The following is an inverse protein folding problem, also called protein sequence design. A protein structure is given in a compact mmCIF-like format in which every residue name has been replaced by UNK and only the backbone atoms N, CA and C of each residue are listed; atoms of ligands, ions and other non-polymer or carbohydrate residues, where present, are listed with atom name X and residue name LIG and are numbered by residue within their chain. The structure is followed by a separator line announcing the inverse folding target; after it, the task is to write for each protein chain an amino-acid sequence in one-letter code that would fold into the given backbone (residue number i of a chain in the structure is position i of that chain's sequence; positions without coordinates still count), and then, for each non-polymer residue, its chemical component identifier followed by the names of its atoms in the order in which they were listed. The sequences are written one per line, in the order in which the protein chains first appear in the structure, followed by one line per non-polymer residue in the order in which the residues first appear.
data_IF_283144428024
#
_entry.id   IF_283144428024
#
_cell.length_a   1.000
_cell.length_b   1.000
_cell.length_c   1.000
_cell.angle_alpha   90.00
_cell.angle_beta   90.00
_cell.angle_gamma   90.00
#
_symmetry.space_group_name_H-M   'P 1'
#
loop_
_entity.id
_entity.type
_entity.pdbx_description
1 polymer ?
#
# COMPACT_ATOMS: atom_id res chain seq x y z
N UNK A 1 -7.38 6.64 -13.67
CA UNK A 1 -7.37 5.20 -13.67
C UNK A 1 -7.43 4.80 -12.44
N UNK A 2 -7.22 5.38 -11.12
CA UNK A 2 -6.73 4.70 -9.61
C UNK A 2 -7.88 5.27 -9.23
N UNK A 3 -8.73 4.97 -8.38
CA UNK A 3 -9.47 5.03 -7.49
C UNK A 3 -9.14 4.49 -6.01
N UNK A 4 -8.92 4.92 -4.74
CA UNK A 4 -8.42 4.57 -3.70
C UNK A 4 -9.03 4.83 -2.59
N UNK A 5 -9.25 3.50 -1.73
CA UNK A 5 -10.32 3.62 -0.46
C UNK A 5 -9.62 4.01 0.53
N UNK A 6 -9.63 5.00 1.33
CA UNK A 6 -9.18 5.54 2.88
C UNK A 6 -10.51 5.27 3.85
N UNK A 7 -9.79 4.99 5.05
CA UNK A 7 -10.31 5.36 6.50
C UNK A 7 -10.17 6.00 7.12
N UNK A 8 -10.75 6.95 8.11
CA UNK A 8 -10.29 7.57 8.92
C UNK A 8 -9.24 6.94 10.16
N UNK A 9 -7.99 7.93 10.27
CA UNK A 9 -6.96 7.20 10.75
C UNK A 9 -7.39 6.96 12.77
N UNK A 10 -6.97 5.91 13.01
CA UNK A 10 -6.47 5.82 13.93
C UNK A 10 -5.68 5.75 14.91
N UNK A 11 -4.92 5.66 16.25
CA UNK A 11 -3.86 5.81 16.71
C UNK A 11 -2.80 4.03 16.57
N UNK A 12 -3.86 3.16 16.36
CA UNK A 12 -3.45 2.22 16.31
C UNK A 12 -3.02 1.11 14.43
N UNK A 13 -3.53 2.60 14.00
CA UNK A 13 -3.38 2.05 12.95
C UNK A 13 -1.96 2.12 12.62
N UNK A 14 -1.27 1.38 11.39
CA UNK A 14 0.34 1.78 11.40
C UNK A 14 0.55 1.82 9.58
N UNK A 15 1.11 2.49 9.21
CA UNK A 15 1.73 2.55 7.32
C UNK A 15 1.13 3.61 7.10
N UNK A 16 1.15 3.85 5.63
CA UNK A 16 1.15 4.85 4.86
C UNK A 16 -0.69 5.87 4.82
N UNK A 17 -0.47 7.01 4.50
CA UNK A 17 -2.15 7.77 4.61
C UNK A 17 -2.00 8.79 3.26
N UNK A 18 -3.45 9.04 3.53
CA UNK A 18 -3.31 10.23 2.08
C UNK A 18 -2.96 11.51 3.16
N UNK A 19 -1.90 11.68 2.10
CA UNK A 19 -1.32 13.71 2.38
C UNK A 19 -1.48 14.25 1.19
N UNK A 20 -1.73 16.07 1.18
CA UNK A 20 -1.69 16.87 0.04
C UNK A 20 -0.21 17.58 0.36
N UNK A 21 0.65 17.19 -0.53
CA UNK A 21 1.96 17.22 -1.47
C UNK A 21 2.27 18.11 -2.40
N UNK A 22 2.55 19.35 -2.51
CA UNK A 22 2.85 20.21 -3.24
C UNK A 22 1.15 20.85 -4.07
N UNK A 23 0.28 20.87 -3.41
CA UNK A 23 -0.98 20.97 -3.77
C UNK A 23 -1.32 19.74 -4.56
N UNK A 24 -0.88 18.57 -4.72
CA UNK A 24 -1.32 17.00 -5.16
C UNK A 24 -1.75 16.12 -4.37
N UNK A 25 -2.81 15.39 -3.69
CA UNK A 25 -2.85 14.19 -2.68
C UNK A 25 -2.74 13.44 -3.66
N UNK A 26 -2.05 12.88 -2.64
CA UNK A 26 -1.36 11.67 -2.97
C UNK A 26 -0.99 10.38 -1.66
N UNK A 27 -0.88 8.99 -1.76
CA UNK A 27 -0.71 8.12 -1.06
C UNK A 27 0.58 8.39 -0.61
N UNK A 28 1.03 8.37 0.84
CA UNK A 28 2.36 8.54 1.68
C UNK A 28 2.74 7.50 2.23
N UNK A 29 3.72 6.40 2.33
CA UNK A 29 3.76 5.30 3.35
C UNK A 29 4.92 6.18 3.87
N UNK A 30 4.70 5.11 5.12
CA UNK A 30 6.08 5.51 6.46
C UNK A 30 7.36 5.60 6.39
N UNK A 31 7.99 5.25 5.15
CA UNK A 31 9.13 5.27 4.30
C UNK A 31 9.46 6.86 3.66
N UNK A 32 8.36 6.98 3.30
CA UNK A 32 8.52 8.31 2.29
C UNK A 32 8.31 9.78 3.32
N UNK A 33 8.29 9.26 4.81
CA UNK A 33 7.92 10.49 6.06
C UNK A 33 9.84 10.77 6.22
N UNK A 34 9.01 12.41 6.79
CA UNK A 34 11.26 12.35 7.43
C UNK A 34 11.25 12.04 8.52
N UNK A 35 10.04 11.66 9.73
CA UNK A 35 10.12 11.29 10.68
C UNK A 35 8.71 10.13 10.95
N UNK A 36 8.95 8.53 11.93
CA UNK A 36 8.02 8.26 11.81
C UNK A 36 7.01 9.03 12.33
N UNK A 37 6.60 9.69 13.63
CA UNK A 37 6.19 10.44 14.55
C UNK A 37 4.56 11.52 13.56
N UNK A 38 5.71 11.48 12.14
CA UNK A 38 4.56 12.54 10.64
C UNK A 38 3.88 11.41 10.37
N UNK A 39 3.72 10.17 10.86
CA UNK A 39 2.49 9.24 10.11
C UNK A 39 1.05 9.57 10.97
N UNK A 40 1.54 10.06 12.38
CA UNK A 40 0.03 10.33 13.10
C UNK A 40 -0.22 11.62 12.51
N UNK A 41 -0.34 12.45 11.47
CA UNK A 41 -0.44 13.77 11.06
C UNK A 41 -1.36 13.32 9.98
N UNK A 42 -0.83 12.19 9.40
CA UNK A 42 -2.44 11.86 8.52
C UNK A 42 -3.75 11.52 8.61
N UNK A 43 -4.16 12.23 8.03
CA UNK A 43 -5.75 12.01 8.75
C UNK A 43 -6.79 10.51 8.31
N UNK A 44 -5.82 10.24 7.49
CA UNK A 44 -6.52 9.16 6.53
C UNK A 44 -5.51 8.15 6.21
N UNK A 45 -6.13 6.93 6.26
CA UNK A 45 -4.88 5.60 6.29
C UNK A 45 -5.83 4.99 4.96
N UNK A 46 -4.17 4.56 4.42
CA UNK A 46 -4.81 3.77 3.05
C UNK A 46 -5.07 2.17 3.09
N UNK A 47 -6.30 2.50 3.21
CA UNK A 47 -6.67 0.71 3.19
C UNK A 47 -6.03 -0.46 2.50
N UNK A 48 -5.48 -0.06 1.13
CA UNK A 48 -4.88 -1.20 -0.01
C UNK A 48 -6.21 -1.34 -1.01
N UNK A 49 -7.17 -1.08 -0.52
CA UNK A 49 -8.32 -1.29 -1.76
C UNK A 49 -8.15 -0.54 -2.78
N UNK A 50 -7.84 -1.04 -3.92
CA UNK A 50 -7.89 -0.13 -5.51
C UNK A 50 -8.66 -0.55 -6.58
N UNK A 51 -9.20 0.62 -7.35
CA UNK A 51 -10.40 0.13 -8.36
C UNK A 51 -9.26 0.64 -9.80
N UNK A 52 -9.08 0.05 -10.19
CA UNK A 52 -8.03 0.43 -11.56
C UNK A 52 -8.78 0.24 -12.79
N UNK A 53 -8.97 1.12 -13.44
CA UNK A 53 -9.10 0.91 -15.11
C UNK A 53 -8.05 0.33 -15.69
N UNK A 54 -8.04 -1.07 -16.34
CA UNK A 54 -7.03 -1.53 -17.01
C UNK A 54 -6.37 -0.46 -18.00
N UNK A 55 -7.07 -0.61 -19.25
CA UNK A 55 -6.81 0.39 -20.34
C UNK A 55 -6.21 1.45 -20.20
N UNK A 56 -6.53 2.41 -19.16
CA UNK A 56 -5.85 3.93 -19.09
C UNK A 56 -4.70 3.28 -17.60
N UNK A 57 -4.57 2.94 -17.19
CA UNK A 57 -3.58 2.02 -16.32
C UNK A 57 -2.14 1.64 -17.63
N UNK A 58 -2.79 0.81 -18.56
CA UNK A 58 -2.08 0.27 -19.66
C UNK A 58 -1.08 1.44 -20.04
N UNK A 59 -1.91 2.67 -20.74
CA UNK A 59 -1.76 3.79 -21.24
C UNK A 59 -0.31 4.37 -20.49
N UNK A 60 -0.85 4.20 -18.83
CA UNK A 60 0.73 4.68 -18.09
C UNK A 60 1.70 4.38 -18.29
N UNK A 61 1.35 3.29 -18.69
CA UNK A 61 3.32 2.11 -19.12
C UNK A 61 3.42 2.33 -20.39
N UNK A 62 2.55 3.18 -21.49
CA UNK A 62 3.08 3.02 -22.76
C UNK A 62 2.39 1.91 -23.76
N UNK A 63 1.66 1.01 -22.77
CA UNK A 63 1.27 -0.38 -23.66
C UNK A 63 -0.29 -0.16 -24.49
N UNK A 64 -0.78 -1.30 -24.25
CA UNK A 64 -2.26 -1.35 -24.72
C UNK A 64 -2.22 -3.24 -24.51
N UNK A 65 -3.34 -3.08 -24.64
CA UNK A 65 -3.75 -4.97 -24.87
C UNK A 65 -2.99 -5.73 -25.63
N UNK A 66 -2.55 -5.72 -26.83
CA UNK A 66 -2.27 -6.48 -27.76
C UNK A 66 -0.80 -6.07 -27.03
N UNK A 67 -0.10 -4.80 -27.09
CA UNK A 67 1.30 -5.06 -26.52
C UNK A 67 1.85 -6.49 -25.36
N UNK A 68 1.02 -6.65 -24.67
CA UNK A 68 0.68 -7.47 -23.43
C UNK A 68 1.36 -9.00 -24.33
N UNK A 69 1.13 -9.36 -25.43
CA UNK A 69 1.42 -10.56 -25.98
C UNK A 69 3.59 -10.21 -25.70
N UNK A 70 3.98 -9.36 -25.85
CA UNK A 70 5.53 -8.82 -25.90
C UNK A 70 6.12 -8.80 -24.59
N UNK A 71 6.63 -9.68 -24.26
CA UNK A 71 7.24 -9.41 -22.75
C UNK A 71 8.51 -8.89 -22.74
N UNK A 72 9.49 -8.87 -23.74
CA UNK A 72 10.27 -7.59 -23.59
C UNK A 72 10.09 -6.35 -23.90
N UNK A 73 8.74 -5.68 -24.15
CA UNK A 73 8.14 -4.60 -24.62
C UNK A 73 7.51 -4.67 -23.01
N UNK A 74 6.89 -5.73 -22.43
CA UNK A 74 6.40 -5.17 -21.04
C UNK A 74 7.43 -4.60 -20.47
N UNK A 75 8.34 -5.89 -19.99
CA UNK A 75 9.64 -5.63 -19.21
C UNK A 75 10.60 -3.97 -19.04
N UNK A 76 10.26 -3.50 -20.63
CA UNK A 76 11.13 -2.31 -21.14
C UNK A 76 10.00 -1.30 -20.01
N UNK A 77 8.89 -1.44 -20.09
CA UNK A 77 7.95 -0.50 -20.11
C UNK A 77 7.59 -0.43 -18.50
N UNK A 78 7.44 -1.44 -17.45
CA UNK A 78 7.92 -1.30 -16.41
C UNK A 78 9.32 -0.51 -16.25
N UNK A 79 10.01 -1.18 -16.24
CA UNK A 79 11.45 -0.92 -16.29
C UNK A 79 11.18 1.18 -16.15
N UNK A 80 11.17 1.40 -17.63
CA UNK A 80 10.40 2.69 -17.60
C UNK A 80 10.13 3.52 -16.76
N UNK A 81 8.86 3.07 -16.54
CA UNK A 81 7.91 3.71 -15.37
C UNK A 81 8.31 3.81 -14.09
N UNK A 82 9.30 2.11 -13.63
CA UNK A 82 9.66 2.30 -12.31
C UNK A 82 11.21 3.44 -11.97
N UNK A 83 11.47 3.70 -13.23
CA UNK A 83 12.88 4.37 -12.92
C UNK A 83 12.37 5.84 -12.50
N UNK A 84 11.13 6.49 -12.66
CA UNK A 84 10.31 7.78 -12.44
C UNK A 84 9.69 7.90 -11.02
N UNK A 85 9.60 6.36 -10.33
CA UNK A 85 9.21 6.23 -9.14
C UNK A 85 10.75 6.18 -8.02
N UNK A 86 10.53 7.13 -6.98
CA UNK A 86 11.16 6.75 -5.90
C UNK A 86 11.09 5.44 -5.24
N UNK A 87 13.40 5.07 -5.14
CA UNK A 87 13.63 3.98 -4.32
C UNK A 87 13.88 4.16 -2.66
N UNK A 88 13.57 3.57 -1.94
CA UNK A 88 13.61 3.28 -0.54
C UNK A 88 14.64 2.08 -0.29
N UNK A 89 15.32 2.62 0.88
CA UNK A 89 16.52 1.45 1.20
C UNK A 89 16.18 1.82 2.98
N UNK A 90 15.35 0.27 3.21
CA UNK A 90 15.31 -0.25 4.49
C UNK A 90 16.51 -1.62 5.23
N UNK A 91 16.56 -1.32 6.38
CA UNK A 91 17.71 -2.14 7.23
C UNK A 91 16.29 -3.08 7.86
N UNK A 92 16.28 -4.21 7.59
CA UNK A 92 15.60 -4.99 8.18
C UNK A 92 16.95 -6.13 9.25
N UNK A 93 16.15 -6.68 10.13
CA UNK A 93 17.02 -7.86 10.52
C UNK A 93 16.57 -9.20 10.37
N UNK A 94 17.43 -10.10 9.46
CA UNK A 94 17.09 -11.20 9.36
C UNK A 94 17.45 -12.06 10.17
N UNK A 95 16.46 -13.28 10.69
CA UNK A 95 16.93 -14.30 11.50
C UNK A 95 17.06 -15.34 10.87
N UNK A 96 18.18 -15.99 10.84
CA UNK A 96 18.69 -17.44 10.16
C UNK A 96 18.75 -18.19 11.18
N UNK A 97 18.05 -19.24 11.11
CA UNK A 97 18.14 -20.32 13.02
C UNK A 97 18.88 -21.35 11.53
N UNK A 98 19.94 -22.01 12.43
CA UNK A 98 20.72 -23.23 12.12
C UNK A 98 20.29 -24.70 12.89
N UNK A 99 20.90 -25.48 11.90
CA UNK A 99 20.43 -27.17 12.49
C UNK A 99 20.40 -27.39 13.77
N UNK A 100 21.16 -26.70 14.30
CA UNK A 100 21.55 -26.83 15.90
C UNK A 100 20.57 -25.95 16.91
N UNK A 101 19.95 -25.52 16.09
CA UNK A 101 18.77 -24.55 17.12
C UNK A 101 19.38 -23.11 17.16
N UNK A 102 20.41 -22.84 17.10
CA UNK A 102 21.17 -21.36 16.93
C UNK A 102 20.13 -20.35 16.08
N UNK A 103 19.79 -19.45 16.56
CA UNK A 103 19.26 -17.98 15.95
C UNK A 103 20.34 -17.36 15.36
N UNK A 104 20.86 -16.94 14.40
CA UNK A 104 21.71 -15.14 14.24
C UNK A 104 20.18 -14.83 13.61
N UNK A 105 21.25 -12.95 14.00
CA UNK A 105 20.57 -11.82 13.18
C UNK A 105 21.18 -11.43 12.25
N UNK A 106 21.23 -10.90 11.51
CA UNK A 106 21.90 -10.75 10.02
C UNK A 106 21.07 -8.87 9.58
N UNK A 107 21.59 -8.04 9.52
CA UNK A 107 20.98 -6.91 9.48
C UNK A 107 21.31 -6.77 7.64
N UNK A 108 20.22 -6.65 7.27
CA UNK A 108 19.84 -6.81 5.63
C UNK A 108 19.48 -4.99 4.77
N UNK A 109 20.19 -4.90 3.83
CA UNK A 109 19.42 -4.16 3.21
C UNK A 109 18.48 -4.21 2.04
N UNK A 110 17.14 -3.79 2.24
CA UNK A 110 16.45 -4.26 1.17
C UNK A 110 15.92 -2.81 0.51
N UNK A 111 15.45 -2.98 -0.85
CA UNK A 111 15.34 -2.00 -1.60
C UNK A 111 14.07 -1.93 -2.06
N UNK A 112 12.88 -0.94 -1.93
CA UNK A 112 11.74 -0.99 -1.95
C UNK A 112 11.28 -0.36 -2.69
N UNK A 113 10.63 -0.10 -3.73
CA UNK A 113 9.42 0.75 -4.68
C UNK A 113 7.73 0.38 -3.95
N UNK A 114 7.36 1.16 -3.87
CA UNK A 114 5.98 1.23 -3.14
C UNK A 114 4.93 1.69 -4.44
N UNK A 115 3.67 0.47 -4.57
CA UNK A 115 3.28 0.86 -5.42
C UNK A 115 2.20 2.25 -5.28
N UNK A 116 1.95 2.45 -4.09
CA UNK A 116 1.31 4.05 -3.71
C UNK A 116 2.26 5.18 -4.03
N UNK A 117 3.39 5.28 -4.45
CA UNK A 117 3.88 6.08 -5.32
C UNK A 117 4.16 6.67 -6.81
N UNK A 118 2.74 5.83 -7.34
CA UNK A 118 2.13 5.58 -8.74
C UNK A 118 1.30 6.72 -8.90
N UNK A 119 1.01 7.65 -7.46
CA UNK A 119 0.40 9.08 -7.34
C UNK A 119 0.51 9.57 -6.94
N UNK A 120 1.83 9.32 -6.79
CA UNK A 120 2.28 10.77 -7.47
C UNK A 120 3.29 10.90 -9.25
N UNK A 121 2.67 10.14 -10.03
CA UNK A 121 2.91 10.07 -11.24
C UNK A 121 1.43 11.39 -11.96
N UNK A 122 2.60 12.76 -12.76
CA UNK A 122 1.46 13.79 -12.80
C UNK A 122 0.45 13.05 -13.82
N UNK A 123 0.43 11.68 -14.71
CA UNK A 123 -0.37 11.45 -15.64
C UNK A 123 -1.49 10.21 -14.77
N UNK A 124 -1.50 9.82 -13.58
CA UNK A 124 -2.22 8.92 -12.72
C UNK A 124 -2.73 9.63 -12.28
N UNK A 125 -4.01 9.93 -13.25
CA UNK A 125 -5.36 10.33 -12.30
C UNK A 125 -5.87 9.64 -11.32
N UNK A 126 -5.74 9.96 -9.88
CA UNK A 126 -5.99 9.08 -8.43
C UNK A 126 -7.50 10.13 -8.08
N UNK A 127 -8.35 9.00 -7.99
CA UNK A 127 -9.70 9.14 -7.17
C UNK A 127 -9.24 8.67 -5.39
N UNK A 128 -9.45 9.57 -4.75
CA UNK A 128 -9.35 8.74 -3.46
C UNK A 128 -10.79 9.18 -2.63
N UNK A 129 -11.19 7.76 -2.32
CA UNK A 129 -12.65 8.16 -1.04
C UNK A 129 -13.04 7.65 -0.12
N UNK A 130 -13.46 8.10 0.66
CA UNK A 130 -13.81 7.51 2.54
C UNK A 130 -14.48 6.39 2.62
N UNK A 131 -14.39 5.60 3.17
CA UNK A 131 -15.22 4.33 3.18
C UNK A 131 -15.13 3.91 5.00
N UNK A 132 -16.57 3.75 5.10
CA UNK A 132 -16.47 3.50 6.44
C UNK A 132 -15.63 2.43 6.88
N UNK A 133 -15.11 2.88 8.12
CA UNK A 133 -14.05 1.80 8.60
C UNK A 133 -14.05 0.30 8.71
N UNK A 134 -15.22 -0.58 8.70
CA UNK A 134 -15.49 -1.61 9.05
C UNK A 134 -14.99 -2.17 7.60
N UNK A 135 -15.25 -1.61 6.46
CA UNK A 135 -14.54 -2.04 5.22
C UNK A 135 -13.14 -2.28 4.63
N UNK A 136 -12.65 -1.41 5.73
CA UNK A 136 -11.00 -1.19 5.40
C UNK A 136 -10.07 -1.47 6.43
N UNK A 137 -10.66 -2.11 7.72
CA UNK A 137 -9.47 -2.29 8.48
C UNK A 137 -8.42 -3.18 8.60
N UNK A 138 -7.21 -2.55 9.38
CA UNK A 138 -6.24 -3.43 9.02
C UNK A 138 -6.26 -4.63 10.06
N UNK A 139 -5.55 -5.55 9.78
CA UNK A 139 -5.64 -7.36 10.43
C UNK A 139 -4.14 -7.38 10.25
N UNK A 140 -3.00 -7.07 10.81
CA UNK A 140 -1.25 -7.53 11.19
C UNK A 140 -1.78 -8.08 12.42
N UNK A 141 -1.90 -7.98 13.35
CA UNK A 141 -1.56 -8.49 14.51
C UNK A 141 -2.77 -8.83 15.73
N UNK A 142 -2.59 -9.62 16.71
CA UNK A 142 -3.68 -10.03 17.66
C UNK A 142 -4.63 -9.09 18.31
N UNK A 143 -3.86 -7.95 19.13
CA UNK A 143 -4.49 -6.55 19.45
C UNK A 143 -6.05 -5.88 18.35
N UNK A 144 -5.17 -6.03 16.83
CA UNK A 144 -6.06 -5.69 15.97
C UNK A 144 -7.62 -6.45 15.77
N UNK A 145 -7.16 -7.70 15.71
CA UNK A 145 -8.25 -8.61 15.77
C UNK A 145 -9.22 -8.47 17.22
N UNK A 146 -8.29 -8.31 18.84
CA UNK A 146 -8.95 -7.60 19.67
C UNK A 146 -10.17 -6.62 19.79
N UNK A 147 -9.79 -5.96 18.86
CA UNK A 147 -10.28 -4.70 18.45
C UNK A 147 -11.90 -4.50 17.99
N UNK A 148 -11.57 -5.65 17.23
CA UNK A 148 -12.94 -6.22 15.66
C UNK A 148 -13.68 -6.93 16.69
N UNK A 149 -13.49 -7.40 17.38
CA UNK A 149 -14.43 -8.26 18.30
C UNK A 149 -15.11 -7.51 19.38
N UNK A 150 -14.82 -6.22 19.90
CA UNK A 150 -15.05 -5.25 20.74
C UNK A 150 -16.16 -4.31 20.49
N UNK A 151 -15.35 -3.95 18.94
CA UNK A 151 -15.93 -2.79 18.42
C UNK A 151 -17.13 -3.33 17.53
N UNK A 152 -17.51 -4.34 17.20
CA UNK A 152 -18.56 -4.64 16.61
C UNK A 152 -18.41 -5.10 14.82
N UNK A 153 -16.98 -4.60 14.42
CA UNK A 153 -16.43 -4.67 13.07
C UNK A 153 -16.21 -6.31 12.42
N UNK A 154 -16.07 -7.14 13.67
CA UNK A 154 -16.22 -8.84 13.23
C UNK A 154 -17.69 -9.02 12.97
N UNK A 155 -18.15 -8.71 13.73
CA UNK A 155 -20.06 -8.93 13.55
C UNK A 155 -20.39 -8.29 12.04
N UNK A 156 -19.96 -7.22 11.82
CA UNK A 156 -20.45 -6.70 10.63
C UNK A 156 -19.59 -7.31 9.77
N UNK A 157 -18.59 -7.88 9.98
CA UNK A 157 -18.29 -8.59 8.20
C UNK A 157 -18.60 -10.22 8.15
N UNK A 158 -19.19 -10.62 9.54
CA UNK A 158 -19.48 -12.08 9.15
C UNK A 158 -20.81 -12.09 8.57
N UNK A 159 -22.20 -10.99 8.56
CA UNK A 159 -23.43 -10.94 8.75
C UNK A 159 -22.94 -10.36 7.25
N UNK A 160 -21.97 -10.07 6.18
CA UNK A 160 -21.67 -9.88 5.04
C UNK A 160 -21.61 -10.81 4.25
N UNK A 161 -20.98 -12.15 4.88
CA UNK A 161 -20.85 -13.25 4.37
C UNK A 161 -21.69 -14.32 4.38
N UNK A 162 -21.94 -15.10 3.53
CA UNK A 162 -22.42 -16.42 3.86
C UNK A 162 -21.57 -17.94 4.02
N UNK A 163 -21.71 -18.57 5.37
CA UNK A 163 -20.74 -19.25 5.12
C UNK A 163 -21.67 -20.88 5.18
N UNK A 164 -20.96 -21.42 4.24
CA UNK A 164 -21.39 -23.01 3.91
C UNK A 164 -20.69 -23.63 4.66
#
# INVERSE_FOLDING_TARGET
PLAIEVIRRRLEDRGGGLARVGGQLRLVEGMALAREEDEFKLTFYNTLTCWIAIDPLLALFGLDRAALADADRVAAAVRTLAARMPTYVTLKDVKKRWGNGQEDIFPVLQWEKLWGDMTTLPEADTLFFSVPRPRGQQLKEQAQLDGWLRDGSAAYIENLCAWE
#
